data_IF_120734598762
#
_entry.id   IF_120734598762
#
_cell.length_a   1.000
_cell.length_b   1.000
_cell.length_c   1.000
_cell.angle_alpha   90.00
_cell.angle_beta   90.00
_cell.angle_gamma   90.00
#
_symmetry.space_group_name_H-M   'P 1'
#
loop_
_entity.id
_entity.type
_entity.pdbx_description
1 polymer ?
#
# COMPACT_ATOMS: atom_id res chain seq x y z
N UNK A 1 16.55 5.78 21.54
CA UNK A 1 15.77 5.76 20.38
C UNK A 1 16.47 5.59 18.92
N UNK A 2 15.53 4.68 18.12
CA UNK A 2 16.29 4.04 16.90
C UNK A 2 17.23 5.02 16.06
N UNK A 3 18.01 4.61 16.07
CA UNK A 3 19.05 5.20 14.81
C UNK A 3 18.41 5.02 13.82
N UNK A 4 18.19 6.30 13.02
CA UNK A 4 18.03 5.74 11.33
C UNK A 4 18.99 6.57 10.48
N UNK A 5 19.08 5.81 9.62
CA UNK A 5 20.05 6.07 8.63
C UNK A 5 19.63 6.13 7.20
N UNK A 6 19.95 6.74 5.95
CA UNK A 6 20.16 6.74 4.70
C UNK A 6 21.19 6.42 3.90
N UNK A 7 21.41 5.39 3.25
CA UNK A 7 22.23 4.94 2.52
C UNK A 7 22.35 4.21 0.94
N UNK A 8 22.97 4.26 0.10
CA UNK A 8 22.99 3.45 -1.16
C UNK A 8 23.84 2.22 -0.85
N UNK A 9 23.31 0.56 -0.95
CA UNK A 9 24.10 -0.28 -1.18
C UNK A 9 24.13 -0.97 -2.59
N UNK A 10 24.75 -2.32 -2.85
CA UNK A 10 24.52 -3.07 -3.99
C UNK A 10 22.95 -3.71 -3.97
N UNK A 11 22.43 -4.38 -5.21
CA UNK A 11 21.27 -5.31 -5.15
C UNK A 11 21.63 -6.14 -4.15
N UNK A 12 22.86 -6.89 -4.18
CA UNK A 12 23.58 -8.07 -3.13
C UNK A 12 23.37 -7.99 -1.36
N UNK A 13 23.61 -6.74 -1.11
CA UNK A 13 23.51 -6.29 0.41
C UNK A 13 22.33 -5.81 0.40
N UNK A 14 21.91 -5.52 -0.57
CA UNK A 14 20.41 -5.10 0.08
C UNK A 14 19.25 -6.11 0.32
N UNK A 15 19.17 -7.34 -0.58
CA UNK A 15 18.59 -8.61 -0.19
C UNK A 15 19.12 -9.58 0.72
N UNK A 16 20.29 -9.35 1.25
CA UNK A 16 20.89 -10.47 2.44
C UNK A 16 21.11 -9.73 3.51
N UNK A 17 19.75 -10.16 4.68
CA UNK A 17 19.91 -9.60 5.99
C UNK A 17 21.63 -10.00 6.81
N UNK A 18 22.39 -10.41 6.46
CA UNK A 18 23.76 -10.81 7.19
C UNK A 18 24.69 -9.53 6.69
N UNK A 19 24.75 -9.63 5.41
CA UNK A 19 25.56 -8.49 4.25
C UNK A 19 24.70 -7.14 4.96
N UNK A 20 23.57 -6.91 5.23
CA UNK A 20 23.58 -5.83 5.48
C UNK A 20 23.93 -5.38 7.42
N UNK A 21 23.44 -6.29 7.79
CA UNK A 21 23.67 -6.14 8.95
C UNK A 21 25.03 -5.91 9.30
N UNK A 22 26.07 -6.68 8.55
CA UNK A 22 27.57 -6.10 8.40
C UNK A 22 28.13 -4.98 7.88
N UNK A 23 27.23 -4.59 6.90
CA UNK A 23 27.71 -3.46 6.48
C UNK A 23 27.15 -2.05 7.03
N UNK A 24 25.85 -2.41 7.95
CA UNK A 24 25.52 -1.36 8.90
C UNK A 24 26.52 -1.25 9.65
N UNK A 25 26.88 -2.46 10.84
CA UNK A 25 27.36 -2.17 11.66
C UNK A 25 29.82 -1.59 11.48
N UNK A 26 29.39 -1.83 9.95
CA UNK A 26 30.87 -0.81 9.99
C UNK A 26 30.18 0.76 9.70
N UNK A 27 29.13 0.97 8.87
CA UNK A 27 28.97 2.03 8.57
C UNK A 27 28.39 2.77 10.01
N UNK A 28 28.45 2.67 11.61
CA UNK A 28 28.18 2.75 12.64
C UNK A 28 28.98 2.69 13.30
N UNK A 29 30.25 1.79 13.07
CA UNK A 29 31.42 1.49 14.41
C UNK A 29 31.03 0.74 15.73
N UNK A 30 30.26 -0.16 15.54
CA UNK A 30 29.85 -1.08 16.58
C UNK A 30 29.31 -2.53 15.81
N UNK A 31 30.04 -3.49 16.74
CA UNK A 31 30.01 -4.79 16.56
C UNK A 31 28.69 -5.58 15.97
N UNK A 32 28.76 -6.28 14.78
CA UNK A 32 27.48 -6.43 14.51
C UNK A 32 26.78 -7.64 15.30
N UNK A 33 27.47 -7.84 16.56
CA UNK A 33 26.56 -8.68 17.67
C UNK A 33 25.39 -7.59 18.40
N UNK A 34 25.68 -6.57 18.61
CA UNK A 34 25.43 -4.81 19.27
C UNK A 34 24.50 -4.67 18.46
N UNK A 35 23.88 -5.22 17.11
CA UNK A 35 22.75 -4.75 16.56
C UNK A 35 21.95 -6.32 17.01
N UNK A 36 20.62 -5.27 17.30
CA UNK A 36 19.53 -5.81 17.72
C UNK A 36 18.30 -6.70 16.79
N UNK A 37 18.06 -5.06 16.15
CA UNK A 37 17.13 -5.62 14.98
C UNK A 37 17.02 -4.26 13.94
N UNK A 38 16.94 -4.70 12.68
CA UNK A 38 16.84 -3.54 11.74
C UNK A 38 15.25 -3.01 10.88
N UNK A 39 14.95 -2.14 10.85
CA UNK A 39 13.60 -1.61 9.91
C UNK A 39 14.00 -1.22 8.86
N UNK A 40 13.47 -1.91 7.84
CA UNK A 40 13.73 -1.08 6.40
C UNK A 40 12.30 -0.50 6.32
N UNK A 41 12.61 1.29 6.46
CA UNK A 41 11.54 1.96 6.24
C UNK A 41 11.01 2.48 5.10
N UNK A 42 12.12 2.52 4.03
CA UNK A 42 11.86 2.99 2.84
C UNK A 42 12.75 2.23 2.14
N UNK A 43 12.34 1.86 0.96
CA UNK A 43 13.23 0.60 -0.12
C UNK A 43 12.79 1.44 -1.13
N UNK A 44 14.03 1.98 -1.70
CA UNK A 44 13.92 2.30 -3.57
C UNK A 44 15.10 2.02 -4.48
N UNK A 45 14.63 1.71 -5.52
CA UNK A 45 16.08 1.00 -6.56
C UNK A 45 16.25 2.49 -7.58
N UNK A 46 17.66 2.46 -7.74
CA UNK A 46 18.37 3.52 -8.64
C UNK A 46 18.74 2.84 -9.87
N UNK A 47 18.24 2.42 -11.32
CA UNK A 47 18.32 1.69 -12.45
C UNK A 47 18.62 2.72 -13.70
N UNK A 48 19.07 3.81 -13.35
CA UNK A 48 19.42 5.10 -14.01
C UNK A 48 20.51 4.58 -15.02
N UNK A 49 21.64 4.26 -14.14
CA UNK A 49 22.87 4.05 -14.37
C UNK A 49 23.72 2.59 -14.62
N UNK A 50 24.22 2.51 -15.02
CA UNK A 50 24.93 0.90 -15.77
C UNK A 50 24.84 0.13 -14.01
N UNK A 51 25.43 0.60 -13.31
CA UNK A 51 25.69 0.05 -11.68
C UNK A 51 24.15 0.36 -10.96
N UNK A 52 23.68 -0.66 -10.64
CA UNK A 52 22.18 -0.57 -9.82
C UNK A 52 22.26 -0.42 -8.38
N UNK A 53 21.98 0.27 -8.30
CA UNK A 53 21.86 0.57 -6.48
C UNK A 53 20.31 1.09 -5.83
N UNK A 54 20.30 0.38 -4.47
CA UNK A 54 19.53 0.65 -3.69
C UNK A 54 19.57 1.21 -2.82
N UNK A 55 18.55 2.46 -2.51
CA UNK A 55 18.49 3.59 -1.75
C UNK A 55 17.43 2.82 -0.13
N UNK A 56 18.06 2.85 1.01
CA UNK A 56 17.71 2.05 1.76
C UNK A 56 17.70 3.38 3.21
N UNK A 57 16.22 3.47 3.41
CA UNK A 57 16.13 4.36 4.90
C UNK A 57 16.08 3.06 6.16
N UNK A 58 16.53 3.08 6.79
CA UNK A 58 16.48 1.93 7.28
C UNK A 58 16.63 2.58 9.47
N UNK A 59 15.69 2.04 10.42
CA UNK A 59 15.84 1.82 11.65
C UNK A 59 16.41 1.13 12.24
N UNK A 60 17.49 1.57 13.23
CA UNK A 60 18.29 0.11 13.47
C UNK A 60 18.36 0.79 15.40
N UNK A 61 18.14 -0.53 15.60
CA UNK A 61 18.10 -0.88 17.10
C UNK A 61 18.90 -1.83 17.64
N UNK A 62 19.46 -1.51 18.29
CA UNK A 62 21.04 -1.69 19.35
C UNK A 62 20.61 -2.75 21.04
N UNK A 63 21.17 -3.64 21.39
CA UNK A 63 20.75 -4.04 22.46
C UNK A 63 20.81 -3.29 23.70
N UNK A 64 19.34 -3.85 23.84
CA UNK A 64 19.08 -3.05 25.15
C UNK A 64 17.75 -1.74 24.77
N UNK A 65 18.20 -1.34 23.54
CA UNK A 65 16.86 -0.22 23.12
C UNK A 65 15.29 -1.10 22.52
N UNK A 66 14.24 0.17 23.40
CA UNK A 66 13.16 -0.81 23.36
C UNK A 66 12.95 -0.65 21.81
N UNK A 67 12.55 -1.99 21.13
CA UNK A 67 11.72 -2.14 19.60
C UNK A 67 10.58 -1.69 19.66
N UNK A 68 10.12 -0.31 19.09
CA UNK A 68 9.19 0.60 18.69
C UNK A 68 9.03 0.03 16.83
N UNK A 69 7.57 -1.22 16.80
CA UNK A 69 6.98 -0.82 15.74
C UNK A 69 6.29 -0.35 15.33
N UNK A 70 6.35 0.48 14.33
CA UNK A 70 5.26 1.66 13.94
C UNK A 70 4.15 0.78 13.12
N UNK A 71 3.27 0.33 13.98
CA UNK A 71 1.77 -0.42 13.26
C UNK A 71 1.22 0.50 13.04
N UNK A 72 0.77 -0.02 11.52
CA UNK A 72 -0.20 0.68 10.77
C UNK A 72 -1.75 1.06 11.60
N UNK A 73 -2.21 1.74 12.10
CA UNK A 73 -3.40 1.68 13.06
C UNK A 73 -4.64 1.99 12.15
N UNK A 74 -5.41 1.34 12.30
CA UNK A 74 -6.58 1.58 11.29
C UNK A 74 -7.58 2.76 12.31
N UNK A 75 -8.52 3.55 11.64
CA UNK A 75 -8.93 4.80 12.31
C UNK A 75 -10.36 3.82 12.97
N UNK A 76 -10.79 4.33 13.83
CA UNK A 76 -11.79 4.20 14.67
C UNK A 76 -13.42 3.63 13.35
N UNK A 77 -13.76 2.82 13.43
CA UNK A 77 -15.25 3.44 12.42
C UNK A 77 -16.45 2.99 13.24
N UNK A 78 -17.26 3.82 13.67
CA UNK A 78 -18.04 4.02 14.57
C UNK A 78 -19.26 3.07 13.90
N UNK A 79 -20.39 2.93 14.62
CA UNK A 79 -21.43 2.88 14.10
C UNK A 79 -22.71 3.62 14.14
N UNK A 80 -22.54 3.98 12.29
CA UNK A 80 -23.63 4.98 11.93
C UNK A 80 -24.83 4.64 10.75
N UNK A 81 -25.37 3.23 11.83
CA UNK A 81 -26.61 2.99 10.75
C UNK A 81 -27.84 4.20 11.20
N UNK A 82 -27.84 4.62 12.27
CA UNK A 82 -28.78 6.02 12.52
C UNK A 82 -28.16 7.25 12.47
N UNK A 83 -27.01 7.65 11.66
CA UNK A 83 -26.30 8.69 11.65
C UNK A 83 -27.15 9.63 10.20
N UNK A 84 -26.72 10.88 9.99
CA UNK A 84 -27.04 11.84 9.10
C UNK A 84 -26.78 10.95 7.58
N UNK A 85 -27.57 10.73 6.58
CA UNK A 85 -27.19 10.24 5.43
C UNK A 85 -26.27 10.97 4.33
N UNK A 86 -25.40 10.49 3.52
CA UNK A 86 -24.66 11.45 2.28
C UNK A 86 -24.52 10.01 1.32
N UNK A 87 -25.09 10.66 0.26
CA UNK A 87 -24.84 9.94 -1.14
C UNK A 87 -23.94 9.43 -1.55
N UNK A 88 -23.00 9.01 -1.90
CA UNK A 88 -21.77 8.67 -2.73
C UNK A 88 -22.16 8.21 -4.07
N UNK A 89 -22.07 8.71 -4.91
CA UNK A 89 -22.14 8.15 -6.39
C UNK A 89 -20.74 7.83 -7.01
N UNK A 90 -20.90 6.34 -6.94
CA UNK A 90 -19.74 5.61 -7.79
C UNK A 90 -19.08 4.34 -6.74
N UNK A 91 -18.74 3.42 -6.75
CA UNK A 91 -18.27 2.31 -5.87
C UNK A 91 -16.98 2.40 -6.55
N UNK A 92 -16.15 2.91 -6.87
CA UNK A 92 -14.74 3.06 -6.88
C UNK A 92 -13.63 3.68 -6.07
N UNK A 93 -12.32 3.48 -6.09
CA UNK A 93 -11.42 3.87 -4.83
C UNK A 93 -11.96 5.25 -4.69
N UNK A 94 -12.03 6.27 -5.26
CA UNK A 94 -12.54 7.44 -4.72
C UNK A 94 -13.82 7.26 -3.63
N UNK A 95 -14.59 6.46 -4.16
CA UNK A 95 -15.98 6.40 -3.57
C UNK A 95 -16.01 5.72 -1.97
N UNK A 96 -15.60 5.07 -2.69
CA UNK A 96 -15.04 3.37 -0.88
C UNK A 96 -14.17 4.19 -0.29
N UNK A 97 -13.43 5.16 -0.40
CA UNK A 97 -12.25 6.08 0.51
C UNK A 97 -13.19 7.32 1.04
N UNK A 98 -13.93 8.11 0.11
CA UNK A 98 -14.72 8.69 1.16
C UNK A 98 -15.75 8.11 1.99
N UNK A 99 -16.77 7.27 1.15
CA UNK A 99 -17.42 6.05 2.62
C UNK A 99 -16.46 6.08 3.68
N UNK A 100 -15.28 5.47 3.74
CA UNK A 100 -14.67 5.14 5.01
C UNK A 100 -14.37 6.81 5.65
N UNK A 101 -14.10 7.58 5.34
CA UNK A 101 -14.01 9.25 5.66
C UNK A 101 -15.10 9.27 6.26
N UNK A 102 -16.20 9.53 5.93
CA UNK A 102 -17.33 9.78 5.93
C UNK A 102 -18.08 9.08 7.33
N UNK A 103 -17.68 7.41 7.58
CA UNK A 103 -18.24 6.60 8.71
C UNK A 103 -16.98 7.47 10.04
N UNK A 104 -16.03 7.72 9.54
CA UNK A 104 -14.65 7.77 10.70
C UNK A 104 -15.63 9.38 11.07
N UNK A 105 -16.30 10.41 10.45
CA UNK A 105 -16.53 11.39 10.71
C UNK A 105 -18.53 11.34 10.87
N UNK A 106 -18.86 9.78 11.42
CA UNK A 106 -19.61 9.57 12.23
C UNK A 106 -21.25 9.91 11.31
N UNK A 107 -21.01 9.93 9.64
CA UNK A 107 -21.94 10.09 9.03
C UNK A 107 -22.13 8.75 8.26
N UNK A 108 -23.30 8.34 7.51
CA UNK A 108 -23.93 7.35 7.15
C UNK A 108 -23.66 6.92 5.83
N UNK A 109 -22.72 7.17 4.97
CA UNK A 109 -22.32 6.50 3.38
C UNK A 109 -23.73 5.43 2.71
N UNK A 110 -23.80 5.99 1.48
CA UNK A 110 -25.18 5.37 0.90
C UNK A 110 -24.29 5.42 -0.37
N UNK A 111 -23.48 4.37 -0.69
CA UNK A 111 -23.00 4.16 -1.89
C UNK A 111 -23.68 3.54 -3.28
N UNK A 112 -23.85 4.48 -4.52
CA UNK A 112 -24.62 4.06 -5.82
C UNK A 112 -23.79 3.75 -6.80
N UNK A 113 -23.44 2.75 -7.19
CA UNK A 113 -22.79 2.39 -8.64
C UNK A 113 -23.91 1.39 -9.39
N UNK A 114 -23.60 1.95 -10.56
CA UNK A 114 -24.20 1.88 -11.85
C UNK A 114 -24.03 -0.06 -12.59
N UNK A 115 -23.05 -0.18 -12.25
CA UNK A 115 -22.27 -1.62 -12.49
C UNK A 115 -22.91 -2.60 -11.88
N UNK A 116 -22.26 -3.93 -11.91
CA UNK A 116 -22.74 -4.97 -11.19
C UNK A 116 -21.41 -5.05 -9.87
N UNK A 117 -21.73 -6.08 -8.62
CA UNK A 117 -20.94 -6.53 -7.79
C UNK A 117 -19.64 -7.19 -8.66
N UNK A 118 -18.26 -7.17 -7.93
CA UNK A 118 -17.08 -7.86 -8.85
C UNK A 118 -17.58 -9.08 -9.06
N UNK A 119 -18.11 -10.15 -8.61
CA UNK A 119 -18.06 -11.64 -8.78
C UNK A 119 -18.84 -11.09 -10.47
N UNK A 120 -20.36 -10.53 -10.28
CA UNK A 120 -21.04 -10.22 -11.50
C UNK A 120 -20.10 -9.76 -12.54
N UNK A 121 -19.58 -8.83 -12.64
CA UNK A 121 -18.79 -8.36 -13.33
C UNK A 121 -17.40 -9.14 -14.17
N UNK A 122 -17.18 -10.13 -13.94
CA UNK A 122 -16.34 -11.73 -14.22
C UNK A 122 -16.90 -11.99 -15.76
N UNK A 123 -18.11 -12.31 -15.42
CA UNK A 123 -18.92 -12.81 -16.85
C UNK A 123 -18.77 -11.98 -17.79
N UNK A 124 -19.12 -10.24 -17.78
CA UNK A 124 -19.37 -9.42 -18.89
C UNK A 124 -18.14 -9.07 -18.87
N UNK A 125 -16.99 -8.94 -18.49
CA UNK A 125 -15.56 -9.16 -18.94
C UNK A 125 -15.47 -10.32 -19.82
N UNK A 126 -15.46 -11.01 -19.10
CA UNK A 126 -15.37 -12.27 -20.51
C UNK A 126 -16.07 -12.55 -21.74
N UNK A 127 -17.62 -11.98 -21.81
CA UNK A 127 -18.26 -11.61 -22.75
C UNK A 127 -17.23 -10.38 -23.69
N UNK A 128 -16.75 -9.48 -23.19
CA UNK A 128 -15.93 -8.50 -24.08
C UNK A 128 -15.02 -9.02 -24.46
N UNK A 129 -13.79 -10.11 -24.11
CA UNK A 129 -12.50 -10.61 -24.17
C UNK A 129 -12.99 -12.04 -25.65
N UNK A 130 -14.01 -12.59 -24.97
CA UNK A 130 -14.35 -13.66 -26.33
C UNK A 130 -15.44 -13.28 -27.07
N UNK A 131 -16.64 -12.70 -26.69
CA UNK A 131 -17.58 -12.67 -28.15
C UNK A 131 -17.65 -11.40 -28.28
N UNK A 132 -16.66 -10.21 -27.93
CA UNK A 132 -17.07 -8.68 -28.76
C UNK A 132 -18.34 -8.05 -28.04
N UNK A 133 -19.21 -8.75 -26.84
CA UNK A 133 -19.97 -8.10 -26.42
C UNK A 133 -19.60 -7.31 -25.32
N UNK A 134 -20.21 -5.91 -25.53
CA UNK A 134 -19.94 -4.86 -24.28
C UNK A 134 -21.34 -4.63 -23.74
N UNK A 135 -21.67 -4.70 -22.30
CA UNK A 135 -22.21 -4.41 -21.26
C UNK A 135 -22.23 -2.73 -20.82
N UNK A 136 -23.23 -2.21 -21.53
CA UNK A 136 -22.96 -0.44 -21.10
C UNK A 136 -22.87 -0.01 -19.46
N UNK A 137 -23.30 -1.15 -18.79
CA UNK A 137 -23.16 -0.64 -17.29
C UNK A 137 -22.06 -1.91 -16.57
N UNK A 138 -21.71 -2.49 -17.23
CA UNK A 138 -20.87 -3.30 -16.31
C UNK A 138 -19.61 -3.88 -17.25
N UNK A 139 -18.89 -3.10 -17.28
CA UNK A 139 -17.13 -3.54 -18.12
C UNK A 139 -16.45 -2.70 -17.37
N UNK A 140 -14.66 -2.44 -17.58
CA UNK A 140 -14.13 -2.32 -17.59
C UNK A 140 -13.78 -0.98 -16.76
N UNK A 141 -14.74 0.07 -16.95
CA UNK A 141 -14.57 1.41 -16.34
C UNK A 141 -16.00 1.27 -15.06
N UNK A 142 -17.25 0.58 -15.40
CA UNK A 142 -17.86 0.94 -14.43
C UNK A 142 -18.62 -0.67 -13.41
N UNK A 143 -18.45 -0.37 -12.45
CA UNK A 143 -19.14 -1.64 -11.05
C UNK A 143 -18.28 -1.09 -10.02
N UNK A 144 -18.25 -2.38 -9.32
CA UNK A 144 -17.89 -2.04 -7.97
C UNK A 144 -16.43 -2.59 -7.76
N UNK A 145 -15.14 -1.00 -7.42
CA UNK A 145 -13.78 -1.07 -7.31
C UNK A 145 -13.58 -0.16 -8.53
N UNK A 146 -14.66 0.35 -9.76
CA UNK A 146 -14.19 1.14 -10.73
C UNK A 146 -13.49 0.31 -11.73
N UNK A 147 -12.82 1.24 -12.62
CA UNK A 147 -11.87 1.03 -12.88
C UNK A 147 -10.31 0.40 -12.46
N UNK A 148 -10.27 0.44 -11.43
CA UNK A 148 -8.88 -0.12 -10.66
C UNK A 148 -9.25 -1.86 -10.47
N UNK A 149 -10.24 -1.92 -10.19
CA UNK A 149 -10.72 -3.87 -10.17
C UNK A 149 -9.89 -4.36 -11.07
N UNK A 150 -10.06 -4.56 -12.16
CA UNK A 150 -9.38 -4.90 -13.40
C UNK A 150 -7.94 -4.56 -13.90
N UNK A 151 -7.20 -3.69 -13.16
CA UNK A 151 -6.15 -3.00 -13.36
C UNK A 151 -5.12 -4.02 -12.64
N UNK A 152 -3.54 -3.55 -13.13
CA UNK A 152 -2.46 -3.89 -12.67
C UNK A 152 -2.09 -3.39 -11.00
N UNK A 153 -3.11 -2.43 -10.36
CA UNK A 153 -3.17 -1.96 -8.93
C UNK A 153 -2.01 -1.23 -8.69
N UNK A 154 -1.14 -0.66 -10.26
CA UNK A 154 -0.32 0.65 -9.13
C UNK A 154 -0.36 1.57 -8.77
N UNK A 155 0.15 1.80 -7.68
CA UNK A 155 -0.08 3.14 -7.39
C UNK A 155 1.00 4.26 -7.62
N UNK A 156 0.64 5.27 -8.03
CA UNK A 156 1.37 6.00 -8.53
C UNK A 156 1.52 6.89 -7.74
N UNK A 157 3.25 7.90 -7.83
CA UNK A 157 3.48 9.10 -6.51
C UNK A 157 2.91 10.00 -7.16
N UNK A 158 2.09 10.78 -6.04
CA UNK A 158 1.58 12.31 -6.48
C UNK A 158 2.12 13.34 -6.02
#
# INVERSE_FOLDING_TARGET
MPQELLFQVSPEIAANELLLKQYISKLIQVDAKEIQHIFILKRSIDARQKVVKFNLKVAIYLIGEPIQESKIELPEYKNVNNAQEVIVVGAGPAGLFAALQLIELGLKPIIIERGKDVRGRRRDLKAINLDHIVDEDSNYCFGEGGAGTYSDGKLYTR
#
